data_IF_988335164445
#
_entry.id   IF_988335164445
#
_cell.length_a   1.000
_cell.length_b   1.000
_cell.length_c   1.000
_cell.angle_alpha   90.00
_cell.angle_beta   90.00
_cell.angle_gamma   90.00
#
_symmetry.space_group_name_H-M   'P 1'
#
loop_
_entity.id
_entity.type
_entity.pdbx_description
1 polymer ?
#
# COMPACT_ATOMS: atom_id res chain seq x y z
N UNK A 1 6.08 12.17 2.41
CA UNK A 1 5.16 12.13 1.41
C UNK A 1 5.77 12.61 0.25
N UNK A 2 6.76 13.46 0.00
CA UNK A 2 7.59 14.01 -1.13
C UNK A 2 8.29 12.25 -1.92
N UNK A 3 8.29 11.41 -1.52
CA UNK A 3 8.73 10.73 -2.16
C UNK A 3 7.99 9.64 -3.40
N UNK A 4 7.07 10.40 -4.12
CA UNK A 4 6.18 9.96 -5.13
C UNK A 4 7.08 11.01 -6.47
N UNK A 5 7.39 12.42 -5.73
CA UNK A 5 7.95 13.32 -6.52
C UNK A 5 9.88 12.95 -6.92
N UNK A 6 10.00 11.77 -6.56
CA UNK A 6 11.45 11.54 -6.73
C UNK A 6 11.35 10.45 -8.14
N UNK A 7 11.60 10.45 -9.01
CA UNK A 7 11.73 9.62 -10.51
C UNK A 7 12.44 8.29 -9.64
N UNK A 8 13.66 8.87 -9.44
CA UNK A 8 14.76 7.24 -8.96
C UNK A 8 13.76 6.61 -8.28
N UNK A 9 13.51 7.36 -6.84
CA UNK A 9 12.40 6.52 -5.99
C UNK A 9 11.65 5.63 -6.54
N UNK A 10 10.44 5.94 -7.17
CA UNK A 10 9.95 5.07 -8.03
C UNK A 10 10.62 3.90 -8.96
N UNK A 11 11.54 3.98 -9.49
CA UNK A 11 12.05 2.63 -10.05
C UNK A 11 12.17 1.94 -8.99
N UNK A 12 13.44 2.22 -7.68
CA UNK A 12 13.49 1.55 -6.67
C UNK A 12 11.95 0.91 -5.96
N UNK A 13 11.26 1.47 -5.74
CA UNK A 13 10.19 1.04 -4.85
C UNK A 13 9.39 0.11 -6.34
N UNK A 14 9.41 0.43 -7.41
CA UNK A 14 8.22 -0.61 -8.47
C UNK A 14 9.02 -1.89 -8.05
N UNK A 15 10.16 -1.76 -8.52
CA UNK A 15 11.58 -2.96 -8.41
C UNK A 15 11.55 -3.37 -7.13
N UNK A 16 10.74 -3.31 -5.93
CA UNK A 16 10.73 -3.83 -5.08
C UNK A 16 9.30 -4.59 -4.64
N UNK A 17 8.57 -3.91 -5.16
CA UNK A 17 7.19 -4.01 -5.25
C UNK A 17 7.29 -5.08 -6.23
N UNK A 18 7.41 -5.27 -6.90
CA UNK A 18 7.54 -6.29 -7.83
C UNK A 18 8.09 -7.70 -7.81
N UNK A 19 9.64 -7.72 -6.81
CA UNK A 19 9.89 -9.08 -6.44
C UNK A 19 8.93 -9.49 -4.79
N UNK A 20 8.40 -8.48 -4.37
CA UNK A 20 7.31 -8.89 -3.10
C UNK A 20 6.16 -9.38 -3.44
N UNK A 21 5.54 -8.87 -4.79
CA UNK A 21 4.30 -9.38 -5.62
C UNK A 21 4.97 -10.83 -6.28
N UNK A 22 6.01 -11.34 -6.74
CA UNK A 22 6.44 -12.32 -6.98
C UNK A 22 6.26 -13.55 -6.26
N UNK A 23 7.26 -12.81 -5.05
CA UNK A 23 7.18 -14.16 -3.88
C UNK A 23 5.96 -14.60 -3.48
N UNK A 24 5.10 -13.35 -2.96
CA UNK A 24 3.68 -13.61 -2.52
C UNK A 24 3.12 -14.95 -3.63
N UNK A 25 3.34 -14.29 -5.04
CA UNK A 25 2.32 -14.55 -5.65
C UNK A 25 2.67 -16.35 -6.11
N UNK A 26 4.21 -16.87 -5.90
CA UNK A 26 4.80 -17.74 -5.86
C UNK A 26 4.15 -18.88 -4.97
N UNK A 27 4.34 -18.38 -3.42
CA UNK A 27 3.45 -18.51 -1.97
C UNK A 27 2.18 -19.30 -2.44
N UNK A 28 1.53 -18.37 -2.98
CA UNK A 28 -0.08 -18.41 -3.12
C UNK A 28 -0.48 -19.02 -4.40
N UNK A 29 0.51 -19.65 -5.30
CA UNK A 29 0.74 -21.20 -6.14
C UNK A 29 0.97 -21.89 -5.65
N UNK A 30 1.83 -22.15 -4.81
CA UNK A 30 2.24 -23.39 -4.11
C UNK A 30 1.34 -23.95 -2.97
N UNK A 31 0.50 -22.64 -2.47
CA UNK A 31 -0.29 -22.95 -0.94
C UNK A 31 -1.72 -23.16 -1.15
N UNK A 32 -2.17 -22.13 -2.55
CA UNK A 32 -3.03 -21.91 -2.43
C UNK A 32 -4.00 -23.06 -3.86
N UNK A 33 -3.29 -23.01 -4.76
CA UNK A 33 -3.50 -24.13 -6.20
C UNK A 33 -2.75 -25.19 -5.89
N UNK A 34 -1.99 -25.39 -4.88
CA UNK A 34 -1.78 -27.04 -5.15
C UNK A 34 -0.75 -27.06 -6.39
N UNK A 35 -0.87 -26.80 -7.09
CA UNK A 35 -0.02 -26.65 -8.81
C UNK A 35 0.78 -25.45 -9.05
N UNK A 36 2.30 -25.70 -9.01
CA UNK A 36 2.74 -24.17 -9.35
C UNK A 36 2.86 -24.46 -11.22
N UNK A 37 2.26 -23.79 -11.85
CA UNK A 37 1.99 -24.07 -13.25
C UNK A 37 2.47 -22.58 -13.83
N UNK A 38 4.16 -22.94 -14.40
CA UNK A 38 4.96 -21.10 -14.91
C UNK A 38 3.78 -20.17 -15.52
N UNK A 39 3.21 -20.76 -16.42
CA UNK A 39 1.76 -20.64 -17.15
C UNK A 39 1.40 -19.53 -16.15
N UNK A 40 0.43 -20.13 -15.14
CA UNK A 40 -0.42 -19.16 -14.23
C UNK A 40 0.67 -17.94 -13.87
N UNK A 41 1.61 -18.39 -13.14
CA UNK A 41 2.81 -16.99 -12.92
C UNK A 41 2.64 -16.10 -13.84
N UNK A 42 3.24 -15.98 -14.89
CA UNK A 42 3.47 -15.48 -15.90
C UNK A 42 2.19 -14.86 -16.52
N UNK A 43 0.47 -15.61 -16.18
CA UNK A 43 -0.48 -14.47 -16.69
C UNK A 43 -1.30 -13.93 -15.25
N UNK A 44 -0.91 -13.85 -14.10
CA UNK A 44 -1.20 -13.07 -13.30
C UNK A 44 0.25 -12.18 -12.31
N UNK A 45 0.86 -11.96 -12.78
CA UNK A 45 2.10 -11.14 -12.27
C UNK A 45 1.94 -9.58 -12.79
N UNK A 46 2.04 -9.92 -13.95
CA UNK A 46 1.94 -8.25 -14.44
C UNK A 46 1.11 -8.02 -14.14
N UNK A 47 -0.25 -8.00 -14.45
CA UNK A 47 -1.97 -7.67 -13.08
C UNK A 47 -1.78 -7.45 -11.96
N UNK A 48 -1.26 -8.33 -11.07
CA UNK A 48 -0.85 -8.17 -9.59
C UNK A 48 0.22 -7.21 -9.68
N UNK A 49 1.16 -7.23 -10.60
CA UNK A 49 2.36 -5.56 -9.98
C UNK A 49 1.32 -4.55 -10.50
N UNK A 50 0.73 -4.19 -11.49
CA UNK A 50 0.22 -2.90 -12.47
C UNK A 50 -0.90 -2.66 -10.98
N UNK A 51 -1.74 -3.44 -10.67
CA UNK A 51 -2.75 -3.13 -9.78
C UNK A 51 -2.29 -3.26 -8.26
N UNK A 52 -1.11 -3.28 -7.84
CA UNK A 52 -1.04 -3.23 -6.32
C UNK A 52 -0.36 -1.75 -6.73
N UNK A 53 0.92 -1.57 -7.43
CA UNK A 53 1.23 -0.01 -7.82
C UNK A 53 0.19 0.41 -7.63
N UNK A 54 -0.93 0.46 -8.74
CA UNK A 54 -1.89 1.66 -8.72
C UNK A 54 -2.91 1.57 -6.98
N UNK A 55 -3.11 0.64 -7.06
CA UNK A 55 -3.60 0.91 -5.03
C UNK A 55 -2.71 1.76 -4.27
N UNK A 56 -1.13 1.40 -4.54
CA UNK A 56 -0.17 2.37 -3.63
C UNK A 56 -0.60 3.35 -4.12
N UNK A 57 -0.53 3.85 -5.32
CA UNK A 57 -0.73 5.38 -5.51
C UNK A 57 -2.10 6.10 -5.06
N UNK A 58 -3.11 5.30 -5.60
CA UNK A 58 -4.72 5.35 -4.80
C UNK A 58 -4.51 5.85 -3.49
N UNK A 59 -3.51 5.10 -2.78
CA UNK A 59 -3.64 5.90 -1.09
C UNK A 59 -2.65 7.03 -0.94
N UNK A 60 -1.83 6.87 -1.60
CA UNK A 60 -1.26 8.26 -1.88
C UNK A 60 -1.85 9.58 -2.18
N UNK A 61 -3.02 9.23 -2.94
CA UNK A 61 -3.45 10.08 -3.70
C UNK A 61 -4.83 10.68 -2.34
N UNK A 62 -5.41 9.37 -1.58
CA UNK A 62 -6.16 9.29 -0.45
C UNK A 62 -5.51 10.53 0.21
N UNK A 63 -4.34 9.85 0.88
CA UNK A 63 -3.24 10.73 2.07
C UNK A 63 -3.38 12.08 1.57
N UNK A 64 -3.25 12.24 0.42
CA UNK A 64 -2.95 14.23 0.23
C UNK A 64 -3.75 14.53 0.22
N UNK A 65 -5.29 14.09 -0.24
CA UNK A 65 -6.86 14.74 -0.10
C UNK A 65 -7.18 15.39 1.11
N UNK A 66 -6.43 14.01 1.70
CA UNK A 66 -7.04 14.50 3.54
C UNK A 66 -6.17 15.70 4.28
N UNK A 67 -4.75 15.47 3.64
CA UNK A 67 -3.58 16.56 4.19
C UNK A 67 -4.11 17.69 3.96
N UNK A 68 -4.29 18.30 2.60
CA UNK A 68 -4.63 19.65 2.05
C UNK A 68 -6.15 19.55 1.98
N UNK A 69 -7.02 18.87 2.10
CA UNK A 69 -8.64 19.16 2.41
C UNK A 69 -8.61 19.54 3.76
N UNK A 70 -8.05 18.76 4.82
CA UNK A 70 -8.27 19.18 5.97
C UNK A 70 -7.06 20.85 6.57
N UNK A 71 -6.30 21.60 5.76
CA UNK A 71 -5.87 22.91 6.07
C UNK A 71 -4.83 22.36 7.54
N UNK A 72 -4.07 20.90 7.29
CA UNK A 72 -3.32 20.64 8.71
C UNK A 72 -2.46 21.32 8.54
N UNK A 73 -2.14 22.13 10.36
CA UNK A 73 -1.33 22.99 10.78
C UNK A 73 -0.54 22.18 11.70
N UNK A 74 0.46 22.54 12.02
CA UNK A 74 0.79 22.73 13.36
C UNK A 74 0.49 23.48 14.55
N UNK A 75 -0.21 22.68 15.66
CA UNK A 75 -1.07 23.15 16.67
C UNK A 75 -0.24 22.75 18.16
N UNK A 76 -0.02 23.44 19.33
CA UNK A 76 0.07 23.75 20.26
C UNK A 76 -1.54 23.49 21.30
N UNK A 77 -1.12 22.81 22.37
CA UNK A 77 -2.62 22.52 23.39
C UNK A 77 -3.03 21.34 23.36
N UNK A 78 -4.05 20.72 23.96
CA UNK A 78 -4.83 19.53 24.27
C UNK A 78 -6.47 19.25 23.99
N UNK A 79 -6.79 20.29 22.82
CA UNK A 79 -7.63 19.83 22.49
C UNK A 79 -7.32 19.09 20.93
N UNK A 80 -8.58 17.90 21.17
CA UNK A 80 -8.42 16.35 20.32
C UNK A 80 -8.33 17.01 18.70
N UNK A 81 -9.12 18.19 18.18
CA UNK A 81 -9.08 18.25 16.66
C UNK A 81 -7.99 18.43 16.38
N UNK A 82 -7.15 19.78 17.67
CA UNK A 82 -5.68 20.25 16.71
C UNK A 82 -4.51 19.47 16.74
N UNK A 83 -4.90 18.45 17.75
CA UNK A 83 -4.26 17.24 17.63
C UNK A 83 -3.76 15.96 17.01
N UNK A 84 -4.81 16.21 16.47
CA UNK A 84 -5.05 15.79 14.53
C UNK A 84 -4.79 15.79 14.02
N UNK A 85 -5.00 17.56 13.69
CA UNK A 85 -4.47 17.93 12.71
C UNK A 85 -3.03 18.29 12.08
N UNK A 86 -2.07 18.69 13.88
CA UNK A 86 -0.62 18.58 14.10
C UNK A 86 -0.48 17.27 13.63
N UNK A 87 -1.07 16.49 14.16
CA UNK A 87 -0.28 14.51 13.71
C UNK A 87 -0.17 14.55 11.85
N UNK A 88 -1.69 14.85 11.24
CA UNK A 88 -1.75 14.70 10.07
C UNK A 88 -0.47 15.56 9.28
N UNK A 89 0.01 16.85 9.82
CA UNK A 89 0.64 18.42 9.44
C UNK A 89 2.22 17.37 9.64
N UNK A 90 2.89 16.48 11.00
CA UNK A 90 3.40 15.94 11.35
C UNK A 90 4.05 14.69 10.51
N UNK A 91 2.78 14.01 9.81
CA UNK A 91 3.22 12.66 8.94
C UNK A 91 3.51 13.14 7.80
N UNK A 92 3.29 14.27 7.19
CA UNK A 92 3.19 14.57 6.17
C UNK A 92 4.53 15.89 5.90
N UNK A 93 5.30 16.23 7.11
CA UNK A 93 6.20 17.44 6.75
C UNK A 93 7.28 16.79 7.67
N UNK A 94 6.90 15.85 8.45
CA UNK A 94 8.01 15.63 9.45
C UNK A 94 8.46 13.60 9.29
N UNK A 95 7.99 13.51 10.61
CA UNK A 95 7.74 12.16 10.82
C UNK A 95 6.16 11.54 11.28
N UNK A 96 5.81 10.55 10.68
CA UNK A 96 4.91 9.85 11.17
C UNK A 96 4.46 9.61 12.86
N UNK A 97 5.86 9.21 13.44
CA UNK A 97 6.06 8.73 14.64
C UNK A 97 5.87 9.85 15.54
N UNK A 98 6.03 11.24 15.04
CA UNK A 98 6.20 11.98 16.05
C UNK A 98 4.65 12.46 16.88
N UNK A 99 3.78 11.54 15.60
CA UNK A 99 2.02 12.09 16.73
C UNK A 99 1.73 10.53 16.09
N UNK A 100 0.61 10.12 18.12
CA UNK A 100 -0.32 8.83 17.48
C UNK A 100 -1.05 9.19 16.21
N UNK A 101 -1.56 10.38 16.43
CA UNK A 101 -2.55 10.73 15.36
C UNK A 101 -2.10 10.58 13.80
N UNK A 102 -0.51 11.15 13.65
CA UNK A 102 0.14 10.92 12.14
C UNK A 102 0.37 9.62 11.96
N UNK A 103 0.41 8.16 12.68
CA UNK A 103 0.50 7.37 12.41
C UNK A 103 -0.81 6.36 12.03
N UNK A 104 -1.47 6.93 13.17
CA UNK A 104 -3.30 6.40 12.51
C UNK A 104 -3.39 7.08 11.21
N UNK A 105 -3.33 8.35 10.99
CA UNK A 105 -3.13 8.90 9.73
C UNK A 105 -2.59 7.61 8.48
N UNK A 106 -1.18 7.62 8.48
CA UNK A 106 -0.56 6.56 7.48
C UNK A 106 -1.62 5.16 7.42
N UNK A 107 -1.55 5.16 8.49
CA UNK A 107 -2.54 3.92 8.61
C UNK A 107 -3.61 3.52 8.34
N UNK A 108 -4.50 4.61 7.96
CA UNK A 108 -5.45 4.52 7.18
C UNK A 108 -5.50 4.58 5.87
N UNK A 109 -4.66 5.43 5.50
CA UNK A 109 -3.91 5.19 3.94
C UNK A 109 -3.32 4.03 3.56
N UNK A 110 -2.29 3.18 3.95
CA UNK A 110 -2.77 1.57 4.17
C UNK A 110 -3.31 0.64 4.07
N UNK A 111 -4.48 0.70 4.74
CA UNK A 111 -5.73 0.03 5.06
C UNK A 111 -6.25 0.62 3.95
N UNK A 112 -6.53 1.87 3.22
CA UNK A 112 -7.42 2.25 1.56
C UNK A 112 -6.22 1.58 0.45
N UNK A 113 -5.07 1.69 0.70
CA UNK A 113 -4.58 0.77 -0.41
C UNK A 113 -4.68 -0.81 -0.54
N UNK A 114 -4.43 -1.18 0.69
CA UNK A 114 -5.23 -2.45 0.95
C UNK A 114 -6.52 -2.92 0.50
N UNK A 115 -7.40 -2.30 0.52
CA UNK A 115 -8.80 -2.63 0.25
C UNK A 115 -9.06 -2.27 -1.71
N UNK A 116 -8.09 -1.11 -2.00
CA UNK A 116 -8.31 -1.64 -3.61
C UNK A 116 -7.24 -2.74 -4.22
N UNK A 117 -5.96 -2.94 -3.08
CA UNK A 117 -5.25 -4.16 -3.63
C UNK A 117 -6.14 -5.70 -3.51
N UNK A 118 -6.99 -6.06 -2.50
CA UNK A 118 -7.91 -7.02 -2.28
C UNK A 118 -8.91 -6.94 -3.82
N UNK A 119 -9.61 -5.77 -4.14
CA UNK A 119 -10.33 -5.68 -4.67
C UNK A 119 -9.88 -5.67 -6.25
N UNK A 120 -8.93 -5.32 -6.82
CA UNK A 120 -8.44 -5.62 -8.02
C UNK A 120 -7.81 -7.08 -8.09
N UNK A 121 -7.24 -7.94 -7.28
CA UNK A 121 -6.47 -8.98 -7.52
C UNK A 121 -7.67 -9.76 -7.18
N UNK A 122 -9.19 -9.67 -6.58
CA UNK A 122 -10.15 -10.22 -6.43
C UNK A 122 -10.92 -10.30 -7.71
N UNK A 123 -11.02 -9.04 -8.69
CA UNK A 123 -12.22 -9.06 -9.72
C UNK A 123 -10.62 -9.31 -11.71
N UNK A 124 -9.64 -8.90 -10.95
CA UNK A 124 -8.64 -9.12 -12.24
C UNK A 124 -7.85 -10.26 -12.60
N UNK A 125 -6.52 -9.77 -11.26
CA UNK A 125 -5.64 -10.45 -11.92
C UNK A 125 -6.41 -12.29 -11.32
N UNK A 126 -7.12 -12.98 -10.31
CA UNK A 126 -7.41 -14.07 -9.98
C UNK A 126 -8.23 -14.51 -10.61
N UNK A 127 -8.85 -13.62 -11.72
CA UNK A 127 -10.41 -13.79 -12.55
C UNK A 127 -10.17 -14.55 -13.61
N UNK A 128 -10.84 -15.59 -13.84
CA UNK A 128 -11.01 -16.45 -15.34
C UNK A 128 -9.06 -17.72 -14.83
N UNK A 129 -8.73 -17.67 -13.70
CA UNK A 129 -7.89 -18.72 -13.07
C UNK A 129 -7.87 -20.30 -12.89
N UNK A 130 -9.19 -20.67 -13.15
CA UNK A 130 -9.56 -21.64 -12.26
C UNK A 130 -9.91 -22.23 -11.33
N UNK A 131 -9.63 -21.41 -10.43
CA UNK A 131 -10.26 -21.08 -9.04
C UNK A 131 -11.35 -20.80 -8.59
N UNK A 132 -11.33 -21.52 -7.43
CA UNK A 132 -13.12 -21.62 -6.55
C UNK A 132 -13.40 -19.72 -6.04
N UNK A 133 -13.94 -19.75 -5.58
CA UNK A 133 -14.56 -18.93 -5.23
C UNK A 133 -13.47 -18.57 -3.35
N UNK A 134 -13.50 -19.51 -2.94
CA UNK A 134 -12.78 -19.23 -1.41
C UNK A 134 -11.13 -19.62 -1.88
N UNK A 135 -10.47 -19.95 -2.60
CA UNK A 135 -9.36 -19.52 -2.85
C UNK A 135 -9.02 -18.33 -3.61
N UNK A 136 -9.83 -17.72 -4.33
CA UNK A 136 -9.76 -16.50 -5.12
C UNK A 136 -9.75 -15.18 -3.62
N UNK A 137 -10.39 -15.71 -3.21
CA UNK A 137 -10.91 -14.46 -1.78
C UNK A 137 -9.27 -14.43 -1.07
N UNK A 138 -9.10 -16.07 -0.52
CA UNK A 138 -8.00 -16.51 0.14
C UNK A 138 -6.31 -15.67 -0.38
N UNK A 139 -6.63 -15.95 -1.47
CA UNK A 139 -5.64 -15.19 -2.23
C UNK A 139 -5.33 -13.75 -2.69
N UNK A 140 -6.51 -13.20 -2.63
CA UNK A 140 -6.54 -11.74 -2.65
C UNK A 140 -6.40 -11.36 -1.53
N UNK A 141 -6.65 -11.84 -0.48
CA UNK A 141 -6.53 -11.02 1.00
C UNK A 141 -5.13 -11.68 1.19
N UNK A 142 -4.52 -12.33 0.91
CA UNK A 142 -2.78 -12.50 1.29
C UNK A 142 -2.36 -11.70 0.49
N UNK A 143 -2.75 -11.73 -0.53
CA UNK A 143 -1.75 -10.08 -1.12
C UNK A 143 -2.19 -9.10 -0.62
N UNK A 144 -3.56 -8.34 -0.53
CA UNK A 144 -3.53 -7.43 0.39
C UNK A 144 -2.85 -6.64 1.36
N UNK A 145 -2.84 -8.01 2.23
CA UNK A 145 -2.07 -7.88 3.82
C UNK A 145 -0.12 -7.98 3.19
N UNK A 146 -0.16 -9.00 3.01
CA UNK A 146 1.56 -9.36 2.29
C UNK A 146 2.13 -7.87 1.59
N UNK A 147 1.51 -7.41 0.60
CA UNK A 147 1.55 -6.22 -0.19
C UNK A 147 1.04 -5.44 0.07
N UNK A 148 0.56 -4.84 1.25
CA UNK A 148 0.13 -3.35 1.37
C UNK A 148 1.39 -2.45 1.53
N UNK A 149 1.04 -0.98 0.94
CA UNK A 149 2.60 0.10 1.11
C UNK A 149 2.83 0.05 2.44
N UNK A 150 2.90 -0.98 3.21
CA UNK A 150 4.20 -0.87 4.92
C UNK A 150 5.17 0.63 4.69
N UNK A 151 5.75 0.96 3.84
CA UNK A 151 6.71 1.65 3.29
C UNK A 151 6.20 3.17 3.44
N UNK A 152 5.03 3.40 3.96
CA UNK A 152 4.56 4.90 4.01
C UNK A 152 4.70 5.20 5.93
N UNK A 153 5.14 4.25 6.47
CA UNK A 153 5.95 4.15 7.94
C UNK A 153 6.97 4.65 7.63
N UNK A 154 7.57 4.63 6.76
CA UNK A 154 9.46 4.53 6.54
C UNK A 154 9.63 6.29 6.88
N UNK A 155 10.66 6.71 7.82
CA UNK A 155 10.69 8.12 7.87
C UNK A 155 11.29 8.28 6.88
N UNK A 156 10.82 10.30 6.85
CA UNK A 156 11.96 10.64 5.49
C UNK A 156 13.71 10.67 6.23
N UNK A 157 13.67 10.74 7.47
CA UNK A 157 15.43 11.10 7.18
C UNK A 157 16.09 9.57 6.84
N UNK A 158 15.41 8.67 6.17
CA UNK A 158 15.95 7.26 6.02
C UNK A 158 16.16 7.87 4.12
N UNK A 159 15.42 9.20 3.57
CA UNK A 159 16.05 9.65 2.57
C UNK A 159 16.80 10.91 2.20
N UNK A 160 16.49 11.42 2.91
CA UNK A 160 17.15 12.72 3.15
C UNK A 160 17.97 12.89 4.42
N UNK A 161 19.10 12.64 4.47
CA UNK A 161 20.19 12.94 5.45
C UNK A 161 20.39 14.64 5.69
#
# INVERSE_FOLDING_TARGET
MLFFFVPTLWIVSALGNFIIDSIVLLIISIFIYKKFTWQLYKKSIIPVFLYGFLSDFLGVLYLMAISIGSGAEYYEGNDIGKQILSGIYLATNHSCYDSIYGVLFIVSGILFSSIFIFAFNYRVSFNNKGLSKKQKIIASLTMAIITAPYTFLLPKELFYP
#
